data_IF_705812743223
#
_entry.id   IF_705812743223
#
_cell.length_a   1.000
_cell.length_b   1.000
_cell.length_c   1.000
_cell.angle_alpha   90.00
_cell.angle_beta   90.00
_cell.angle_gamma   90.00
#
_symmetry.space_group_name_H-M   'P 1'
#
loop_
_entity.id
_entity.type
_entity.pdbx_description
1 polymer ?
#
# COMPACT_ATOMS: atom_id res chain seq x y z
N UNK A 1 2.04 -25.21 7.75
CA UNK A 1 3.11 -25.37 6.27
C UNK A 1 3.93 -24.17 5.70
N UNK A 2 4.83 -23.17 6.79
CA UNK A 2 5.39 -21.62 6.19
C UNK A 2 6.82 -21.85 5.36
N UNK A 3 7.01 -23.03 5.39
CA UNK A 3 8.69 -23.40 5.42
C UNK A 3 9.61 -22.97 3.91
N UNK A 4 8.55 -22.44 2.84
CA UNK A 4 8.92 -22.78 1.69
C UNK A 4 9.19 -21.28 0.62
N UNK A 5 9.65 -20.26 1.27
CA UNK A 5 9.40 -19.04 0.86
C UNK A 5 10.80 -18.42 0.92
N UNK A 6 12.16 -19.29 1.26
CA UNK A 6 13.04 -18.81 1.38
C UNK A 6 14.27 -18.39 0.21
N UNK A 7 14.69 -17.18 0.89
CA UNK A 7 14.60 -16.37 -0.32
C UNK A 7 16.23 -16.93 -1.48
N UNK A 8 15.71 -17.26 -2.61
CA UNK A 8 16.41 -17.70 -3.99
C UNK A 8 17.25 -16.44 -4.89
N UNK A 9 17.35 -15.67 -3.52
CA UNK A 9 18.08 -14.15 -4.40
C UNK A 9 17.24 -13.34 -5.46
N UNK A 10 15.72 -13.77 -5.57
CA UNK A 10 14.98 -12.96 -6.08
C UNK A 10 14.24 -11.73 -5.79
N UNK A 11 13.51 -10.87 -6.32
CA UNK A 11 12.78 -9.59 -5.96
C UNK A 11 11.11 -10.22 -5.99
N UNK A 12 10.41 -9.82 -4.71
CA UNK A 12 9.49 -10.01 -4.32
C UNK A 12 8.53 -8.80 -5.24
N UNK A 13 7.74 -8.99 -6.13
CA UNK A 13 6.93 -8.03 -6.50
C UNK A 13 5.17 -8.21 -6.27
N UNK A 14 4.69 -6.92 -5.99
CA UNK A 14 3.13 -7.01 -4.80
C UNK A 14 2.61 -6.36 -6.03
N UNK A 15 1.38 -6.68 -6.66
CA UNK A 15 0.75 -5.70 -7.41
C UNK A 15 -0.60 -5.50 -6.80
N UNK A 16 -0.84 -4.34 -6.71
CA UNK A 16 -2.04 -3.75 -6.52
C UNK A 16 -3.34 -4.34 -7.55
N UNK A 17 -4.83 -3.88 -7.07
CA UNK A 17 -5.56 -3.87 -8.49
C UNK A 17 -5.96 -3.59 -9.81
N UNK A 18 -5.04 -2.20 -9.86
CA UNK A 18 -4.93 -1.19 -10.90
C UNK A 18 -3.44 -2.30 -11.84
N UNK A 19 -2.87 -2.38 -11.09
CA UNK A 19 -2.04 -3.57 -12.22
C UNK A 19 -2.05 -4.83 -12.32
N UNK A 20 -2.77 -5.49 -11.57
CA UNK A 20 -4.18 -6.13 -12.08
C UNK A 20 -4.46 -6.29 -13.54
N UNK A 21 -5.68 -5.55 -13.47
CA UNK A 21 -6.35 -5.21 -14.48
C UNK A 21 -5.35 -4.73 -15.87
N UNK A 22 -4.60 -3.99 -15.54
CA UNK A 22 -3.44 -3.51 -16.41
C UNK A 22 -2.74 -4.93 -16.94
N UNK A 23 -2.93 -5.80 -16.75
CA UNK A 23 -1.93 -7.30 -16.95
C UNK A 23 -0.56 -7.51 -16.90
N UNK A 24 -0.10 -6.57 -15.88
CA UNK A 24 1.22 -6.04 -15.52
C UNK A 24 2.50 -7.16 -15.23
N UNK A 25 1.57 -7.76 -14.84
CA UNK A 25 2.31 -9.68 -14.96
C UNK A 25 3.03 -10.40 -16.09
N UNK A 26 2.32 -10.09 -17.01
CA UNK A 26 2.64 -10.35 -18.18
C UNK A 26 4.26 -10.12 -19.09
N UNK A 27 4.65 -8.58 -18.57
CA UNK A 27 5.66 -8.13 -18.86
C UNK A 27 6.78 -8.22 -17.60
N UNK A 28 6.49 -9.07 -16.83
CA UNK A 28 7.28 -9.43 -15.34
C UNK A 28 8.43 -10.59 -16.06
N UNK A 29 9.54 -10.44 -15.56
CA UNK A 29 10.29 -11.62 -15.78
C UNK A 29 10.41 -12.71 -14.74
N UNK A 30 10.15 -13.79 -15.27
CA UNK A 30 9.47 -15.07 -13.86
C UNK A 30 10.91 -15.31 -13.53
N UNK A 31 12.32 -15.71 -13.78
CA UNK A 31 13.77 -15.73 -13.36
C UNK A 31 13.89 -15.56 -12.53
N UNK A 32 13.60 -13.38 -12.31
CA UNK A 32 13.99 -13.24 -11.51
C UNK A 32 13.29 -12.53 -10.04
N UNK A 33 11.85 -12.72 -10.57
CA UNK A 33 10.66 -12.10 -10.16
C UNK A 33 10.03 -12.99 -9.05
N UNK A 34 9.22 -13.22 -8.39
CA UNK A 34 8.19 -13.47 -7.71
C UNK A 34 7.23 -12.93 -7.23
N UNK A 35 5.91 -13.02 -8.17
CA UNK A 35 5.11 -12.26 -8.21
C UNK A 35 3.96 -12.26 -7.11
N UNK A 36 3.57 -11.80 -6.85
CA UNK A 36 2.13 -11.74 -5.59
C UNK A 36 1.20 -10.43 -5.15
N UNK A 37 0.02 -10.81 -4.73
CA UNK A 37 -1.24 -9.77 -4.71
C UNK A 37 -2.10 -10.71 -3.67
N UNK A 38 -2.97 -9.70 -3.54
CA UNK A 38 -3.99 -10.30 -1.80
C UNK A 38 -5.20 -10.67 -2.44
N UNK A 39 -6.06 -11.06 -1.75
CA UNK A 39 -6.97 -12.03 -2.38
C UNK A 39 -8.50 -11.11 -2.16
N UNK A 40 -8.28 -9.96 -1.61
CA UNK A 40 -9.21 -9.08 -1.87
C UNK A 40 -8.87 -8.06 -3.30
N UNK A 41 -7.62 -8.11 -3.66
CA UNK A 41 -7.49 -7.37 -4.90
C UNK A 41 -7.81 -8.16 -6.22
N UNK A 42 -7.66 -9.57 -6.08
CA UNK A 42 -8.14 -10.19 -7.28
C UNK A 42 -9.64 -10.32 -6.98
N UNK A 43 -10.33 -9.92 -5.88
CA UNK A 43 -12.00 -10.14 -6.10
C UNK A 43 -12.58 -8.83 -6.15
N UNK A 44 -11.57 -7.94 -6.48
CA UNK A 44 -12.07 -6.36 -7.16
C UNK A 44 -12.29 -6.76 -8.77
N UNK A 45 -11.21 -7.86 -9.19
CA UNK A 45 -11.33 -7.82 -10.77
C UNK A 45 -12.84 -8.35 -11.60
N UNK A 46 -13.78 -7.83 -11.45
CA UNK A 46 -14.68 -7.98 -11.89
C UNK A 46 -15.18 -8.82 -13.47
N UNK A 47 -14.18 -7.56 -14.44
CA UNK A 47 -14.13 -7.59 -15.98
C UNK A 47 -14.28 -8.92 -16.17
N UNK A 48 -14.68 -9.83 -16.86
CA UNK A 48 -14.59 -11.30 -17.12
C UNK A 48 -13.41 -11.56 -17.82
N UNK A 49 -13.05 -10.44 -18.95
CA UNK A 49 -12.00 -11.27 -19.97
C UNK A 49 -10.49 -11.09 -18.56
N UNK A 50 -10.48 -10.05 -18.19
CA UNK A 50 -9.38 -9.68 -17.00
C UNK A 50 -9.40 -10.90 -15.81
N UNK A 51 -10.66 -10.72 -15.19
CA UNK A 51 -10.61 -12.15 -14.65
C UNK A 51 -10.23 -13.78 -14.97
N UNK A 52 -10.79 -14.03 -16.27
CA UNK A 52 -10.51 -15.44 -17.12
C UNK A 52 -8.54 -15.17 -17.09
N UNK A 53 -8.16 -14.23 -17.75
CA UNK A 53 -6.38 -14.29 -18.29
C UNK A 53 -5.89 -14.18 -16.29
N UNK A 54 -6.64 -13.59 -15.22
CA UNK A 54 -6.04 -13.90 -14.00
C UNK A 54 -5.98 -14.77 -13.04
N UNK A 55 -7.30 -15.34 -13.25
CA UNK A 55 -6.90 -17.05 -13.34
C UNK A 55 -6.27 -17.90 -13.66
N UNK A 56 -6.03 -17.69 -15.09
CA UNK A 56 -4.76 -18.51 -15.60
C UNK A 56 -3.51 -18.16 -15.43
N UNK A 57 -3.15 -17.49 -14.97
CA UNK A 57 -1.88 -16.18 -14.64
C UNK A 57 -1.49 -17.62 -12.86
N UNK A 58 -2.48 -17.37 -12.23
CA UNK A 58 -2.52 -17.96 -10.56
C UNK A 58 -2.63 -19.25 -10.95
N UNK A 59 -3.21 -20.29 -11.91
CA UNK A 59 -2.55 -21.14 -12.18
C UNK A 59 -1.51 -21.87 -12.75
N UNK A 60 -1.24 -21.30 -13.14
CA UNK A 60 0.41 -21.03 -13.76
C UNK A 60 1.30 -20.70 -13.13
N UNK A 61 0.80 -20.40 -11.56
CA UNK A 61 2.01 -19.86 -10.84
C UNK A 61 2.39 -18.95 -11.31
N UNK A 62 2.09 -17.97 -12.21
CA UNK A 62 2.92 -16.17 -12.60
C UNK A 62 2.54 -15.67 -11.38
N UNK A 63 1.45 -15.52 -10.48
CA UNK A 63 1.18 -14.51 -9.56
C UNK A 63 0.89 -15.58 -8.61
N UNK A 64 1.21 -15.80 -7.02
CA UNK A 64 0.73 -16.14 -5.81
C UNK A 64 0.02 -15.39 -5.48
N UNK A 65 -1.25 -15.57 -4.95
CA UNK A 65 -2.54 -14.75 -3.88
C UNK A 65 -1.92 -15.34 -2.37
N UNK A 66 -1.66 -14.56 -1.76
CA UNK A 66 -1.09 -14.45 -0.43
C UNK A 66 -1.73 -13.29 0.41
N UNK A 67 -2.76 -13.57 1.62
CA UNK A 67 -2.98 -12.05 2.61
C UNK A 67 -2.18 -12.72 3.96
N UNK A 68 -2.01 -11.33 4.28
CA UNK A 68 -1.19 -10.60 4.70
C UNK A 68 -1.53 -11.50 6.42
N UNK A 69 -0.48 -11.35 7.55
CA UNK A 69 -1.22 -12.15 8.39
C UNK A 69 -1.23 -10.78 9.56
N UNK A 70 -1.93 -11.16 10.55
CA UNK A 70 -2.38 -9.96 11.44
C UNK A 70 -1.89 -8.78 11.95
N UNK A 71 -0.40 -9.41 12.12
CA UNK A 71 0.03 -8.70 12.94
C UNK A 71 1.05 -7.71 11.71
N UNK A 72 0.86 -7.85 10.37
CA UNK A 72 1.83 -6.78 9.42
C UNK A 72 0.42 -6.13 9.88
N UNK A 73 -1.10 -6.68 9.47
CA UNK A 73 -2.17 -5.65 9.41
C UNK A 73 -2.28 -4.43 10.36
N UNK A 74 -2.21 -4.99 11.31
CA UNK A 74 -1.91 -4.03 12.77
C UNK A 74 -0.80 -2.89 12.50
N UNK A 75 0.46 -3.46 12.36
CA UNK A 75 1.44 -2.61 11.93
C UNK A 75 1.40 -1.59 10.84
N UNK A 76 0.52 -2.14 10.05
CA UNK A 76 0.34 -1.30 8.39
C UNK A 76 -1.05 -0.14 9.18
N UNK A 77 -2.16 -0.63 9.90
CA UNK A 77 -2.50 0.66 10.11
C UNK A 77 -2.05 1.24 11.30
N UNK A 78 -1.11 1.12 12.11
CA UNK A 78 -0.57 2.42 13.10
C UNK A 78 0.55 3.13 11.85
N UNK A 79 1.02 2.68 10.85
CA UNK A 79 2.27 3.45 9.76
C UNK A 79 1.13 4.26 9.33
N UNK A 80 -0.30 3.89 8.40
CA UNK A 80 -1.06 4.75 8.27
C UNK A 80 -2.13 5.85 8.91
N UNK A 81 -2.06 5.26 10.09
CA UNK A 81 -2.67 6.27 11.25
C UNK A 81 -1.83 8.00 10.90
N UNK A 82 -0.40 7.17 11.51
CA UNK A 82 0.63 8.34 11.09
C UNK A 82 0.67 9.14 10.19
N UNK A 83 0.44 8.83 9.07
CA UNK A 83 0.36 9.41 7.92
C UNK A 83 -0.72 10.71 7.57
N UNK A 84 -2.11 10.26 8.66
CA UNK A 84 -3.17 11.00 7.96
C UNK A 84 -3.66 10.27 6.87
N UNK A 85 -3.97 9.22 6.34
CA UNK A 85 -4.60 8.55 5.52
C UNK A 85 -5.52 7.26 5.49
N UNK A 86 -5.61 7.31 6.94
CA UNK A 86 -6.45 6.05 7.48
C UNK A 86 -7.97 6.37 6.43
N UNK A 87 -8.36 7.29 6.58
CA UNK A 87 -9.92 7.52 5.80
C UNK A 87 -9.63 7.40 3.90
N UNK A 88 -8.47 7.52 3.72
CA UNK A 88 -8.36 7.23 2.37
C UNK A 88 -8.29 6.18 1.67
N UNK A 89 -7.05 5.10 2.31
CA UNK A 89 -7.13 3.80 1.99
C UNK A 89 -7.51 2.74 2.07
N UNK A 90 -8.28 1.77 0.91
CA UNK A 90 -9.22 0.72 1.15
C UNK A 90 -8.51 -0.27 1.91
N UNK A 91 -9.75 -1.18 2.58
CA UNK A 91 -8.88 -2.18 2.78
C UNK A 91 -8.31 -2.89 2.16
N UNK A 92 -8.77 -3.01 0.44
CA UNK A 92 -7.71 -3.73 0.08
C UNK A 92 -5.98 -2.96 -0.17
N UNK A 93 -6.22 -1.93 -0.46
CA UNK A 93 -4.70 -1.18 -0.62
C UNK A 93 -3.75 -1.68 1.10
N UNK A 94 -4.81 -1.76 1.85
CA UNK A 94 -4.20 -1.85 3.39
C UNK A 94 -3.41 -3.78 3.22
N UNK A 95 -4.03 -4.41 2.94
CA UNK A 95 -3.89 -6.16 2.82
C UNK A 95 -2.41 -5.61 1.25
N UNK A 96 -2.51 -4.97 0.56
CA UNK A 96 -1.14 -4.72 -0.43
C UNK A 96 0.02 -3.90 0.41
N UNK A 97 -0.37 -3.29 1.32
CA UNK A 97 0.77 -2.79 1.80
C UNK A 97 1.05 -3.84 3.00
N UNK A 98 0.58 -3.89 3.84
CA UNK A 98 0.91 -5.27 4.77
C UNK A 98 1.15 -6.37 4.51
N UNK A 99 1.24 -7.03 2.93
CA UNK A 99 1.95 -8.33 2.14
C UNK A 99 2.79 -7.58 2.08
N UNK A 100 3.37 -6.54 1.41
CA UNK A 100 4.69 -5.93 1.02
C UNK A 100 5.72 -5.80 2.51
N UNK A 101 4.67 -5.47 3.26
CA UNK A 101 5.90 -5.45 5.17
C UNK A 101 6.50 -6.93 5.28
N UNK A 102 5.20 -8.00 5.37
CA UNK A 102 5.19 -9.24 5.60
C UNK A 102 6.70 -9.72 4.92
N UNK A 103 6.67 -9.40 3.23
CA UNK A 103 7.67 -10.19 2.29
C UNK A 103 8.77 -9.74 2.46
N UNK A 104 8.67 -8.48 3.34
CA UNK A 104 10.05 -7.81 3.39
C UNK A 104 11.19 -8.41 4.25
N UNK A 105 10.33 -9.03 5.21
CA UNK A 105 11.22 -10.24 5.84
C UNK A 105 11.64 -11.57 6.02
N UNK A 106 11.26 -12.05 4.18
CA UNK A 106 11.43 -12.77 3.68
C UNK A 106 11.77 -12.53 2.79
N UNK A 107 12.32 -11.63 1.68
CA UNK A 107 12.75 -11.10 0.43
C UNK A 107 13.67 -9.84 1.10
N UNK A 108 15.14 -9.89 0.11
CA UNK A 108 16.11 -8.68 0.53
C UNK A 108 15.64 -7.59 -0.31
N UNK A 109 14.53 -7.68 -1.44
CA UNK A 109 14.06 -6.38 -2.38
C UNK A 109 12.38 -6.51 -2.47
N UNK A 110 11.77 -5.99 -1.91
CA UNK A 110 9.79 -5.96 -2.23
C UNK A 110 9.61 -4.59 -2.89
N UNK A 111 9.18 -4.82 -4.22
CA UNK A 111 8.21 -3.78 -4.69
C UNK A 111 7.17 -3.56 -5.10
N UNK A 112 6.36 -2.61 -4.58
CA UNK A 112 4.72 -2.96 -4.95
C UNK A 112 4.61 -1.45 -5.88
N UNK A 113 3.70 -2.33 -7.26
CA UNK A 113 3.84 -1.54 -8.26
C UNK A 113 1.82 -0.84 -8.38
N UNK A 114 2.12 0.15 -8.30
CA UNK A 114 0.82 0.68 -8.03
C UNK A 114 0.85 2.13 -8.71
N UNK A 115 -0.47 3.07 -8.77
CA UNK A 115 -0.77 4.11 -9.81
C UNK A 115 -1.27 4.87 -8.40
N UNK A 116 -1.87 4.45 -7.40
CA UNK A 116 -2.28 5.38 -6.29
C UNK A 116 -0.98 5.90 -5.07
N UNK A 117 -1.43 7.50 -5.42
CA UNK A 117 -0.37 8.31 -4.19
C UNK A 117 -0.54 7.86 -2.87
N UNK A 118 -1.57 7.64 -2.54
CA UNK A 118 -1.54 7.49 -0.81
C UNK A 118 -0.94 5.84 -0.83
N UNK A 119 -0.96 4.70 -1.15
CA UNK A 119 -0.31 4.19 -1.00
C UNK A 119 1.05 3.94 -1.65
N UNK A 120 1.56 4.69 -2.51
CA UNK A 120 3.02 5.03 -2.54
C UNK A 120 3.29 5.93 -1.19
N UNK A 121 2.99 6.64 -1.26
CA UNK A 121 3.05 7.71 0.50
C UNK A 121 3.21 6.91 1.97
N UNK A 122 2.46 5.95 2.05
CA UNK A 122 2.76 4.94 3.07
C UNK A 122 3.60 4.29 3.05
N UNK A 123 4.21 3.43 1.67
CA UNK A 123 4.96 2.66 1.08
C UNK A 123 6.22 3.61 1.26
N UNK A 124 6.61 4.57 0.96
CA UNK A 124 7.76 5.57 1.14
C UNK A 124 8.24 5.95 2.56
N UNK A 125 6.68 5.91 3.66
CA UNK A 125 6.94 6.06 4.84
C UNK A 125 7.36 5.13 5.86
N UNK A 126 7.20 3.58 5.18
CA UNK A 126 7.75 2.66 5.56
C UNK A 126 8.83 1.95 4.84
N UNK A 127 9.67 2.94 4.12
CA UNK A 127 10.82 1.75 3.27
C UNK A 127 10.45 1.36 2.45
N UNK A 128 9.64 1.16 1.52
CA UNK A 128 8.78 -0.18 0.87
C UNK A 128 9.38 0.76 -0.32
N UNK A 129 10.13 -0.43 -1.74
CA UNK A 129 10.03 0.75 -2.72
C UNK A 129 8.76 0.16 -3.98
N UNK A 130 8.50 1.15 -4.73
CA UNK A 130 7.41 0.90 -5.18
C UNK A 130 7.05 1.46 -7.04
N UNK A 131 6.53 1.13 -7.91
CA UNK A 131 7.30 1.87 -9.06
C UNK A 131 5.46 2.08 -9.84
N UNK A 132 5.39 3.34 -10.14
CA UNK A 132 3.98 3.61 -10.96
C UNK A 132 3.78 2.50 -12.30
N UNK A 133 2.98 2.56 -12.61
CA UNK A 133 2.43 2.01 -14.14
C UNK A 133 2.33 3.24 -15.50
N UNK A 134 1.58 3.93 -15.08
CA UNK A 134 1.35 5.83 -15.82
C UNK A 134 1.34 6.65 -15.38
N UNK A 135 1.32 6.67 -14.10
CA UNK A 135 1.80 8.11 -13.18
C UNK A 135 3.49 8.18 -13.41
N UNK A 136 3.76 9.84 -13.04
CA UNK A 136 5.00 9.88 -12.21
C UNK A 136 5.60 9.27 -11.18
N UNK A 137 4.48 8.68 -10.02
CA UNK A 137 4.80 8.15 -8.92
C UNK A 137 5.39 10.09 -8.22
N UNK A 138 5.31 9.71 -6.58
CA UNK A 138 5.60 10.48 -5.92
C UNK A 138 7.20 10.65 -5.54
N UNK A 139 7.89 12.11 -5.60
CA UNK A 139 9.28 12.49 -5.31
C UNK A 139 9.40 12.40 -3.66
N UNK A 140 8.74 12.96 -2.80
CA UNK A 140 8.64 12.81 -1.51
C UNK A 140 7.76 12.40 -0.32
N UNK A 141 7.99 12.07 0.73
CA UNK A 141 7.17 11.76 1.53
C UNK A 141 6.17 13.29 2.09
N UNK A 142 4.82 12.85 1.99
CA UNK A 142 3.82 13.88 1.85
C UNK A 142 2.91 13.34 3.51
N UNK A 143 3.55 14.40 4.42
CA UNK A 143 2.07 14.15 5.99
C UNK A 143 1.04 14.95 5.59
N UNK A 144 0.18 14.67 6.13
CA UNK A 144 -1.33 15.48 6.27
C UNK A 144 -1.18 15.27 7.66
N UNK A 145 -2.11 16.31 8.16
CA UNK A 145 -2.56 16.93 9.19
C UNK A 145 -4.13 16.69 9.17
N UNK A 146 -5.26 16.07 9.79
CA UNK A 146 -6.57 16.26 9.68
C UNK A 146 -7.54 17.44 10.76
N UNK A 147 -7.98 18.19 10.13
CA UNK A 147 -8.55 19.09 10.93
C UNK A 147 -10.28 20.06 10.80
N UNK A 148 -10.50 20.41 11.67
CA UNK A 148 -11.99 21.40 11.07
C UNK A 148 -12.07 22.05 10.46
N UNK A 149 -12.36 22.56 9.26
CA UNK A 149 -12.10 24.05 7.95
C UNK A 149 -12.89 24.95 9.19
N UNK A 150 -14.53 24.36 10.06
CA UNK A 150 -14.76 25.56 10.57
C UNK A 150 -14.15 26.52 12.18
N UNK A 151 -13.34 25.19 12.68
CA UNK A 151 -13.20 25.62 14.44
C UNK A 151 -11.95 25.15 14.23
N UNK A 152 -11.40 24.71 13.91
CA UNK A 152 -9.98 24.28 13.74
C UNK A 152 -9.45 23.29 14.27
N UNK A 153 -10.36 22.44 15.38
CA UNK A 153 -10.17 21.61 15.83
C UNK A 153 -9.53 20.06 15.41
N UNK A 154 -8.53 20.11 15.96
CA UNK A 154 -7.76 18.94 15.20
C UNK A 154 -7.88 17.62 16.06
N UNK A 155 -8.17 16.44 15.68
CA UNK A 155 -8.92 14.95 15.99
C UNK A 155 -7.52 14.85 16.53
N UNK A 156 -7.94 14.02 17.90
CA UNK A 156 -7.20 13.20 18.42
C UNK A 156 -7.08 11.57 18.56
N UNK A 157 -8.32 10.79 17.76
CA UNK A 157 -8.13 9.81 16.33
C UNK A 157 -8.07 10.01 15.67
N UNK A 158 -7.41 9.42 14.55
CA UNK A 158 -7.27 9.64 13.50
C UNK A 158 -8.45 9.13 12.77
N UNK A 159 -8.92 8.34 12.78
CA UNK A 159 -10.27 7.93 12.30
C UNK A 159 -11.81 9.00 12.51
N UNK A 160 -11.67 10.05 13.46
CA UNK A 160 -12.48 10.86 13.06
C UNK A 160 -13.17 11.48 11.86
N UNK A 161 -14.31 11.32 11.11
CA UNK A 161 -14.45 12.04 10.07
C UNK A 161 -15.41 13.38 10.06
N UNK A 162 -16.07 13.61 11.74
CA UNK A 162 -17.13 14.67 11.77
C UNK A 162 -16.13 15.19 13.07
N UNK A 163 -16.12 16.62 12.77
CA UNK A 163 -15.71 17.58 13.68
C UNK A 163 -16.61 17.62 15.47
N UNK A 164 -16.21 16.64 16.36
CA UNK A 164 -17.25 16.76 17.38
C UNK A 164 -17.84 18.05 18.17
N UNK A 165 -17.13 19.04 17.90
CA UNK A 165 -17.52 20.31 18.28
C UNK A 165 -18.57 21.01 17.54
N UNK A 166 -18.86 20.74 16.04
CA UNK A 166 -19.50 21.66 15.40
C UNK A 166 -19.84 20.96 14.32
N UNK A 167 -19.91 19.38 14.32
CA UNK A 167 -20.68 18.86 13.22
C UNK A 167 -20.24 18.81 11.91
N UNK A 168 -19.27 19.74 11.06
CA UNK A 168 -18.39 19.56 10.02
C UNK A 168 -17.72 18.56 9.51
N UNK A 169 -17.48 18.11 8.37
CA UNK A 169 -16.85 17.24 8.16
C UNK A 169 -15.09 17.57 8.00
N UNK A 170 -14.14 16.81 8.86
CA UNK A 170 -13.08 17.11 8.63
C UNK A 170 -12.29 17.12 7.69
N UNK A 171 -11.48 17.96 7.51
CA UNK A 171 -10.29 18.03 5.53
C UNK A 171 -9.39 17.93 6.50
N UNK A 172 -8.18 17.98 5.59
CA UNK A 172 -7.02 17.53 5.81
C UNK A 172 -5.82 18.51 4.86
N UNK A 173 -4.97 18.93 5.68
CA UNK A 173 -4.09 19.92 5.00
C UNK A 173 -2.70 19.36 5.05
N UNK A 174 -1.78 19.43 3.53
CA UNK A 174 -0.08 18.59 4.13
C UNK A 174 0.18 19.68 5.09
N UNK A 175 1.04 19.10 5.95
CA UNK A 175 1.49 19.05 6.77
C UNK A 175 2.81 20.01 6.45
N UNK A 176 2.97 21.47 7.01
CA UNK A 176 4.29 21.95 6.35
C UNK A 176 5.26 21.23 7.05
N UNK A 177 6.51 21.00 6.29
CA UNK A 177 7.86 20.44 6.78
C UNK A 177 8.28 21.05 7.55
N UNK A 178 8.09 20.14 9.02
CA UNK A 178 8.93 20.49 10.20
C UNK A 178 10.11 20.37 9.53
N UNK A 179 10.88 22.01 9.79
CA UNK A 179 12.56 21.29 9.71
C UNK A 179 13.14 20.09 10.71
N UNK A 180 13.81 18.84 10.20
CA UNK A 180 14.17 17.78 10.58
C UNK A 180 15.17 18.66 11.67
N UNK A 181 15.12 18.52 12.61
CA UNK A 181 15.88 19.22 13.65
C UNK A 181 17.18 18.48 13.88
N UNK A 182 17.97 19.17 12.64
CA UNK A 182 18.86 18.61 12.66
C UNK A 182 19.74 18.42 14.09
N UNK A 183 20.07 17.73 14.30
CA UNK A 183 21.01 17.76 16.01
C UNK A 183 21.61 18.93 16.18
N UNK A 184 21.49 20.08 17.02
CA UNK A 184 22.66 20.33 18.06
C UNK A 184 22.98 19.25 19.10
N UNK A 185 24.83 19.42 18.30
CA UNK A 185 25.46 18.96 19.16
C UNK A 185 25.41 18.50 20.39
#
# INVERSE_FOLDING_TARGET
MHSELASSGKIAVVLDTGALLAKYYRLLPRTRLDVFTVSLAVNEVKDPDNKQALIEAIDLEVIRVIDPDKDYLESTLRAVRNTGLITRLSTTDIHVIALALMLKEKYRDVVVITDDYDIQNTLYGLKISFKPLRTRGIARFIRYTVYCPLCYYTPSNPGEEICPLCGVLLTRKKSSELPTSRGAL
#
